data_IF_345892541728
#
_entry.id   IF_345892541728
#
_cell.length_a   1.000
_cell.length_b   1.000
_cell.length_c   1.000
_cell.angle_alpha   90.00
_cell.angle_beta   90.00
_cell.angle_gamma   90.00
#
_symmetry.space_group_name_H-M   'P 1'
#
loop_
_entity.id
_entity.type
_entity.pdbx_description
1 polymer ?
#
# COMPACT_ATOMS: atom_id res chain seq x y z
N UNK A 1 -2.83 -27.21 13.63
CA UNK A 1 -3.10 -25.87 14.64
C UNK A 1 -2.03 -25.16 14.57
N UNK A 2 -2.01 -24.21 14.51
CA UNK A 2 -1.33 -22.94 14.10
C UNK A 2 -0.12 -22.12 15.61
N UNK A 3 1.00 -23.04 14.70
CA UNK A 3 2.71 -22.41 15.30
C UNK A 3 2.54 -20.81 15.76
N UNK A 4 1.35 -20.00 14.55
CA UNK A 4 1.62 -18.56 14.59
C UNK A 4 0.98 -17.74 14.96
N UNK A 5 0.73 -17.24 16.30
CA UNK A 5 -0.04 -16.17 16.56
C UNK A 5 0.72 -15.09 16.48
N UNK A 6 -0.03 -13.97 15.41
CA UNK A 6 0.55 -12.48 15.05
C UNK A 6 0.20 -11.42 16.96
N UNK A 7 1.06 -11.32 17.03
CA UNK A 7 0.62 -10.38 17.75
C UNK A 7 0.60 -8.78 17.25
N UNK A 8 -0.41 -8.86 16.58
CA UNK A 8 -0.89 -7.74 16.08
C UNK A 8 -0.94 -6.16 17.04
N UNK A 9 -0.40 -5.31 16.35
CA UNK A 9 -0.42 -4.54 17.00
C UNK A 9 -1.91 -4.30 17.76
N UNK A 10 -1.81 -4.06 18.81
CA UNK A 10 -3.05 -3.51 20.04
C UNK A 10 -3.62 -2.30 19.95
N UNK A 11 -4.82 -1.96 19.77
CA UNK A 11 -5.29 -1.29 19.25
C UNK A 11 -4.77 0.62 19.93
N UNK A 12 -4.36 0.20 21.58
CA UNK A 12 -3.16 1.22 22.31
C UNK A 12 -1.77 1.15 21.79
N UNK A 13 -1.31 0.52 20.91
CA UNK A 13 0.46 1.05 20.75
C UNK A 13 0.09 1.85 18.97
N UNK A 14 0.94 3.12 19.54
CA UNK A 14 0.78 3.64 18.05
C UNK A 14 1.30 3.30 16.71
N UNK A 15 1.01 3.93 15.45
CA UNK A 15 1.47 3.48 14.56
C UNK A 15 3.11 2.92 14.12
N UNK A 16 3.38 1.70 13.71
CA UNK A 16 4.95 1.04 13.95
C UNK A 16 5.56 1.72 12.62
N UNK A 17 6.91 2.13 13.18
CA UNK A 17 7.42 2.55 12.24
C UNK A 17 8.02 1.37 11.37
N UNK A 18 9.32 1.71 10.08
CA UNK A 18 9.48 1.01 9.03
C UNK A 18 10.49 0.08 9.94
N UNK A 19 11.40 -0.05 10.65
CA UNK A 19 12.12 -1.13 11.64
C UNK A 19 11.48 -2.37 12.01
N UNK A 20 9.95 -1.44 12.49
CA UNK A 20 9.49 -2.38 13.71
C UNK A 20 8.68 -3.70 12.52
N UNK A 21 7.95 -2.72 11.67
CA UNK A 21 7.57 -3.67 10.29
C UNK A 21 8.72 -4.41 9.67
N UNK A 22 10.04 -4.48 9.57
CA UNK A 22 10.42 -4.88 8.57
C UNK A 22 11.05 -6.06 9.61
N UNK A 23 11.65 -5.84 11.42
CA UNK A 23 11.57 -6.93 12.18
C UNK A 23 10.66 -7.68 12.05
N UNK A 24 9.31 -7.63 12.58
CA UNK A 24 8.38 -8.60 12.65
C UNK A 24 8.09 -9.11 11.33
N UNK A 25 8.26 -8.91 10.30
CA UNK A 25 8.53 -9.11 8.88
C UNK A 25 9.59 -10.85 8.66
N UNK A 26 10.57 -10.04 9.17
CA UNK A 26 11.79 -10.80 8.93
C UNK A 26 12.09 -11.90 9.90
N UNK A 27 11.05 -11.88 11.34
CA UNK A 27 10.97 -12.75 11.97
C UNK A 27 10.09 -13.89 11.11
N UNK A 28 8.53 -13.41 11.05
CA UNK A 28 7.97 -14.17 10.31
C UNK A 28 8.26 -14.94 8.67
N UNK A 29 9.50 -14.20 8.17
CA UNK A 29 9.88 -15.02 6.88
C UNK A 29 10.49 -16.24 7.34
N UNK A 30 11.53 -16.20 8.69
CA UNK A 30 12.50 -17.34 9.61
C UNK A 30 11.40 -18.22 10.19
N UNK A 31 10.54 -17.96 10.60
CA UNK A 31 9.05 -18.72 10.96
C UNK A 31 8.65 -19.94 10.21
N UNK A 32 8.54 -19.28 8.36
CA UNK A 32 8.43 -20.07 7.41
C UNK A 32 9.42 -20.44 6.60
N UNK A 33 10.96 -20.49 7.32
CA UNK A 33 11.80 -21.14 6.60
C UNK A 33 12.42 -20.70 5.28
N UNK A 34 12.55 -19.30 5.63
CA UNK A 34 12.92 -18.00 4.60
C UNK A 34 13.75 -17.41 5.51
N UNK A 35 15.18 -16.89 4.11
CA UNK A 35 15.92 -15.98 4.79
C UNK A 35 15.50 -14.45 4.83
N UNK A 36 15.53 -14.20 3.87
CA UNK A 36 14.55 -12.51 3.14
C UNK A 36 13.46 -12.52 2.71
N UNK A 37 12.99 -10.94 3.30
CA UNK A 37 11.61 -10.87 2.73
C UNK A 37 12.29 -9.51 2.36
N UNK A 38 11.03 -9.30 1.17
CA UNK A 38 10.71 -7.13 0.42
C UNK A 38 9.35 -7.58 1.14
N UNK A 39 8.74 -6.14 1.25
CA UNK A 39 7.73 -6.04 1.13
C UNK A 39 7.37 -4.41 0.06
N UNK A 40 6.59 -4.22 -0.92
CA UNK A 40 6.50 -3.23 -1.63
C UNK A 40 4.80 -2.65 -1.01
N UNK A 41 4.45 -1.51 -1.07
CA UNK A 41 3.16 -1.17 -1.09
C UNK A 41 3.36 -0.16 -2.13
N UNK A 42 2.28 -0.23 -2.84
CA UNK A 42 1.88 1.28 -4.41
C UNK A 42 0.93 1.82 -3.71
N UNK A 43 1.09 3.02 -4.12
CA UNK A 43 -0.42 3.88 -3.69
C UNK A 43 -0.53 4.19 -5.38
N UNK A 44 -2.38 4.45 -5.84
CA UNK A 44 -2.61 4.78 -6.55
C UNK A 44 -1.89 6.39 -7.07
N UNK A 45 -1.64 7.07 -6.40
CA UNK A 45 -1.56 8.23 -7.05
C UNK A 45 -0.19 9.07 -6.25
N UNK A 46 -0.01 9.43 -7.22
CA UNK A 46 -0.32 10.30 -8.57
C UNK A 46 -0.23 9.16 -9.74
N UNK A 47 -1.24 8.81 -10.73
CA UNK A 47 -1.18 8.37 -11.59
C UNK A 47 -0.26 8.03 -12.28
N UNK A 48 0.68 9.38 -12.70
CA UNK A 48 1.26 9.25 -13.75
C UNK A 48 2.22 8.83 -13.13
N UNK A 49 2.64 8.79 -12.00
CA UNK A 49 4.07 8.41 -11.58
C UNK A 49 3.75 8.00 -10.15
N UNK A 50 3.01 6.53 -9.71
CA UNK A 50 2.53 5.82 -8.56
C UNK A 50 3.89 5.94 -7.33
N UNK A 51 3.66 6.93 -6.33
CA UNK A 51 4.48 6.18 -5.16
C UNK A 51 4.84 4.97 -4.80
N UNK A 52 5.97 4.50 -4.84
CA UNK A 52 6.25 3.35 -4.38
C UNK A 52 7.08 3.47 -2.99
N UNK A 53 6.30 2.33 -1.88
CA UNK A 53 7.73 2.20 -0.50
C UNK A 53 7.76 0.98 -0.37
N UNK A 54 9.08 0.37 -0.31
CA UNK A 54 9.32 -0.59 -0.17
C UNK A 54 10.56 -0.51 1.21
N UNK A 55 9.83 -1.94 2.18
CA UNK A 55 11.03 -2.91 2.83
C UNK A 55 11.39 -3.90 2.82
N UNK A 56 12.80 -4.15 3.10
CA UNK A 56 13.40 -5.46 2.80
C UNK A 56 14.51 -5.79 3.38
N UNK A 57 14.82 -6.85 4.22
CA UNK A 57 15.87 -7.30 5.01
C UNK A 57 17.28 -8.25 3.48
N UNK A 58 17.05 -7.83 2.34
CA UNK A 58 17.93 -8.13 1.33
C UNK A 58 19.56 -7.69 1.62
N UNK A 59 20.68 -8.30 1.16
CA UNK A 59 21.82 -7.48 1.28
C UNK A 59 22.30 -6.50 0.96
N UNK A 60 22.58 -5.17 1.13
CA UNK A 60 22.58 -4.12 1.23
C UNK A 60 23.20 -3.56 -0.54
N UNK A 61 24.00 -4.58 -0.84
CA UNK A 61 25.25 -4.44 -1.96
C UNK A 61 23.74 -4.96 -3.09
N UNK A 62 22.82 -5.89 -3.13
CA UNK A 62 22.13 -6.19 -3.83
C UNK A 62 20.94 -5.44 -4.57
N UNK A 63 20.48 -4.87 -3.26
CA UNK A 63 19.37 -3.70 -2.74
C UNK A 63 19.69 -2.59 -3.66
N UNK A 64 21.09 -2.19 -3.47
CA UNK A 64 21.49 -0.62 -4.36
C UNK A 64 21.48 -1.20 -5.64
N UNK A 65 22.11 -2.42 -6.17
CA UNK A 65 22.48 -2.65 -7.79
C UNK A 65 20.62 -2.84 -7.82
N UNK A 66 19.74 -3.29 -7.27
CA UNK A 66 18.26 -3.25 -7.75
C UNK A 66 18.01 -2.12 -8.13
N UNK A 67 17.99 -0.99 -7.48
CA UNK A 67 17.30 0.34 -7.32
C UNK A 67 18.58 1.05 -8.62
N UNK A 68 19.90 0.76 -8.56
CA UNK A 68 20.13 1.25 -9.60
C UNK A 68 20.25 1.13 -10.96
N UNK A 69 19.78 -0.09 -11.39
CA UNK A 69 19.76 -0.46 -12.68
C UNK A 69 18.28 -0.68 -12.89
N UNK A 70 17.25 0.18 -12.03
CA UNK A 70 16.03 -0.36 -12.21
C UNK A 70 15.24 -1.29 -12.53
N UNK A 71 15.72 -2.51 -11.59
CA UNK A 71 15.11 -3.64 -12.16
C UNK A 71 13.35 -3.97 -11.86
N UNK A 72 13.08 -3.33 -10.91
CA UNK A 72 11.70 -3.01 -11.03
C UNK A 72 11.28 -3.35 -12.38
N UNK A 73 11.40 -2.62 -13.36
CA UNK A 73 10.87 -2.83 -14.41
C UNK A 73 10.88 -3.81 -15.38
N UNK A 74 11.95 -4.38 -15.11
CA UNK A 74 11.91 -6.28 -15.89
C UNK A 74 11.67 -7.24 -14.72
N UNK A 75 11.76 -7.28 -13.68
CA UNK A 75 11.49 -8.24 -12.27
C UNK A 75 10.06 -9.12 -13.18
N UNK A 76 10.03 -10.33 -13.76
CA UNK A 76 9.16 -10.63 -13.53
C UNK A 76 7.92 -11.35 -12.67
N UNK A 77 8.72 -11.22 -11.31
CA UNK A 77 7.84 -11.54 -10.24
C UNK A 77 6.83 -9.82 -9.57
N UNK A 78 7.59 -9.06 -9.79
CA UNK A 78 7.33 -7.62 -10.12
C UNK A 78 5.32 -7.09 -10.79
N UNK A 79 6.09 -8.16 -12.27
CA UNK A 79 5.24 -7.64 -13.37
C UNK A 79 4.18 -8.86 -13.15
N UNK A 80 4.41 -10.02 -12.73
CA UNK A 80 3.37 -11.03 -11.83
C UNK A 80 2.38 -10.16 -10.90
N UNK A 81 3.21 -9.94 -10.02
CA UNK A 81 1.80 -9.39 -8.98
C UNK A 81 1.23 -7.86 -8.73
N UNK A 82 1.91 -7.41 -10.10
CA UNK A 82 1.34 -6.35 -10.18
C UNK A 82 -0.19 -6.74 -11.72
N UNK A 83 0.13 -8.03 -12.24
CA UNK A 83 -1.29 -8.38 -13.17
C UNK A 83 -2.02 -9.22 -12.51
N UNK A 84 -1.73 -10.10 -11.24
CA UNK A 84 -2.55 -11.16 -10.40
C UNK A 84 -2.70 -11.02 -9.15
N UNK A 85 -3.55 -11.70 -8.39
CA UNK A 85 -3.52 -11.47 -7.05
C UNK A 85 -3.39 -13.11 -6.65
N UNK A 86 -2.83 -14.00 -7.53
CA UNK A 86 -1.97 -15.51 -7.30
C UNK A 86 -0.67 -15.28 -6.84
N UNK A 87 -0.25 -15.95 -5.88
CA UNK A 87 1.09 -16.22 -5.81
C UNK A 87 2.05 -16.76 -7.54
N UNK A 88 3.31 -16.40 -7.25
CA UNK A 88 4.20 -16.73 -7.98
C UNK A 88 5.38 -17.69 -7.40
N UNK A 89 5.76 -18.64 -7.75
CA UNK A 89 7.19 -19.31 -7.47
C UNK A 89 8.07 -18.90 -8.29
N UNK A 90 9.37 -18.05 -7.76
CA UNK A 90 10.58 -18.33 -8.66
C UNK A 90 10.96 -19.57 -8.77
N UNK A 91 11.04 -19.12 -10.19
CA UNK A 91 11.84 -20.02 -11.04
C UNK A 91 12.50 -20.00 -12.73
N UNK A 92 13.56 -20.57 -12.59
CA UNK A 92 14.26 -20.53 -14.29
C UNK A 92 13.88 -19.97 -15.17
N UNK A 93 12.02 -20.54 -14.96
CA UNK A 93 11.25 -20.56 -16.59
C UNK A 93 10.48 -19.13 -15.81
N UNK A 94 10.13 -18.53 -14.71
CA UNK A 94 9.60 -17.58 -14.79
C UNK A 94 10.73 -16.57 -14.94
N UNK A 95 11.86 -16.34 -14.80
CA UNK A 95 12.92 -15.33 -15.12
C UNK A 95 13.11 -15.52 -16.24
N UNK A 96 13.11 -16.49 -17.08
CA UNK A 96 13.87 -16.69 -18.63
C UNK A 96 14.10 -15.24 -19.07
N UNK A 97 13.04 -14.35 -19.19
CA UNK A 97 12.61 -13.30 -20.02
C UNK A 97 13.82 -12.43 -19.69
N UNK A 98 14.32 -12.15 -18.28
CA UNK A 98 15.57 -11.11 -17.58
C UNK A 98 16.61 -12.61 -16.98
N UNK A 99 17.39 -13.07 -17.57
CA UNK A 99 18.13 -14.01 -17.41
C UNK A 99 19.03 -13.26 -16.39
N UNK A 100 20.13 -12.06 -17.03
CA UNK A 100 21.37 -11.49 -16.36
C UNK A 100 21.05 -11.37 -15.28
N UNK A 101 19.40 -10.53 -14.62
CA UNK A 101 18.83 -10.06 -13.63
C UNK A 101 18.72 -11.34 -12.80
N UNK A 102 17.84 -12.22 -12.83
CA UNK A 102 18.40 -13.65 -12.31
C UNK A 102 19.49 -14.37 -11.95
N UNK A 103 20.29 -14.24 -12.59
CA UNK A 103 21.79 -14.96 -12.60
C UNK A 103 22.65 -14.04 -11.43
N UNK A 104 21.90 -12.87 -11.35
CA UNK A 104 23.05 -11.91 -10.82
C UNK A 104 21.75 -11.82 -8.66
N UNK A 105 20.89 -11.68 -8.93
CA UNK A 105 19.78 -12.33 -8.07
C UNK A 105 20.36 -13.73 -7.23
N UNK A 106 20.39 -14.13 -8.20
CA UNK A 106 21.53 -16.06 -7.77
C UNK A 106 22.58 -15.84 -6.93
N UNK A 107 23.44 -15.03 -7.13
CA UNK A 107 24.81 -14.75 -6.67
C UNK A 107 24.85 -14.15 -5.16
N UNK A 108 23.58 -13.56 -5.08
CA UNK A 108 23.39 -12.73 -3.88
C UNK A 108 22.43 -13.87 -2.83
N UNK A 109 22.28 -15.00 -3.05
CA UNK A 109 21.53 -16.18 -2.10
C UNK A 109 20.26 -15.71 -2.27
N UNK A 110 19.70 -15.24 -3.42
CA UNK A 110 18.17 -15.34 -3.65
C UNK A 110 17.61 -16.36 -4.83
N UNK A 111 17.55 -17.28 -4.23
CA UNK A 111 17.39 -18.29 -5.07
C UNK A 111 15.85 -19.12 -5.58
N UNK A 112 15.19 -18.81 -4.11
CA UNK A 112 14.35 -18.93 -4.04
C UNK A 112 13.36 -18.61 -3.31
N UNK A 113 11.92 -18.52 -3.60
CA UNK A 113 11.13 -17.00 -3.11
C UNK A 113 9.54 -17.69 -4.17
N UNK A 114 9.18 -16.98 -2.97
CA UNK A 114 7.70 -16.68 -2.80
C UNK A 114 6.82 -15.28 -3.05
N UNK A 115 6.14 -15.00 -4.18
CA UNK A 115 5.73 -13.54 -4.00
C UNK A 115 4.68 -13.43 -4.28
N UNK A 116 3.52 -12.87 -3.47
CA UNK A 116 2.43 -13.09 -3.70
C UNK A 116 1.54 -11.21 -3.20
N UNK A 117 0.82 -10.90 -4.08
CA UNK A 117 0.56 -9.36 -3.95
C UNK A 117 -1.21 -9.57 -3.25
N UNK A 118 -1.27 -8.17 -2.38
CA UNK A 118 -2.81 -8.00 -1.98
C UNK A 118 -3.26 -6.56 -2.70
N UNK A 119 -4.49 -6.81 -2.78
CA UNK A 119 -5.25 -5.63 -3.38
C UNK A 119 -6.26 -4.56 -2.10
N UNK A 120 -6.49 -3.46 -1.93
CA UNK A 120 -7.44 -2.84 -1.14
C UNK A 120 -8.44 -2.54 -2.56
N UNK A 121 -10.22 -2.31 -1.68
CA UNK A 121 -10.76 -1.40 -2.40
C UNK A 121 -10.53 0.00 -3.02
N UNK A 122 -9.18 1.00 -2.47
CA UNK A 122 -9.16 1.93 -3.11
C UNK A 122 -7.52 1.99 -4.01
N UNK A 123 -7.46 0.71 -4.12
CA UNK A 123 -6.63 0.88 -5.68
C UNK A 123 -4.73 0.56 -5.24
N UNK A 124 -4.78 0.47 -3.56
CA UNK A 124 -3.65 0.21 -2.99
C UNK A 124 -2.73 -1.28 -3.33
N UNK A 125 -2.15 -1.35 -3.32
CA UNK A 125 -1.43 -2.37 -4.08
C UNK A 125 -0.20 -3.13 -3.42
N UNK A 126 -0.16 -3.89 -2.57
CA UNK A 126 1.01 -4.55 -2.07
C UNK A 126 1.64 -5.90 -2.64
N UNK A 127 2.88 -5.94 -2.27
CA UNK A 127 3.51 -7.19 -2.57
C UNK A 127 4.27 -7.47 -1.95
N UNK A 128 3.92 -8.92 -1.01
CA UNK A 128 4.96 -9.82 0.00
C UNK A 128 5.79 -10.18 -0.67
N UNK A 129 7.16 -10.81 -0.55
CA UNK A 129 8.09 -11.37 -1.33
C UNK A 129 9.21 -12.11 -0.40
N UNK A 130 9.06 -13.61 0.39
CA UNK A 130 9.78 -14.25 0.79
C UNK A 130 10.71 -15.23 -0.44
N UNK A 131 12.30 -15.15 0.28
CA UNK A 131 13.27 -15.61 -0.55
C UNK A 131 14.61 -16.65 0.41
N UNK A 132 14.97 -17.12 -0.07
CA UNK A 132 15.90 -18.29 0.83
C UNK A 132 16.76 -18.91 -0.31
N UNK A 133 18.23 -19.19 -0.27
CA UNK A 133 19.04 -19.53 -0.68
C UNK A 133 19.12 -20.95 -0.83
N UNK A 134 18.39 -22.05 0.12
CA UNK A 134 18.15 -23.43 0.41
C UNK A 134 17.53 -23.80 -0.98
N UNK A 135 16.96 -25.02 -0.47
CA UNK A 135 16.15 -26.14 -1.36
C UNK A 135 14.86 -25.42 -2.21
N UNK A 136 14.59 -25.88 -3.40
CA UNK A 136 13.38 -25.27 -3.93
C UNK A 136 12.10 -25.30 -2.73
N UNK A 137 10.82 -24.93 -2.94
CA UNK A 137 9.86 -24.89 -2.45
C UNK A 137 9.11 -26.26 -2.77
N UNK A 138 9.26 -27.49 -2.16
CA UNK A 138 8.13 -28.68 -3.46
C UNK A 138 6.81 -28.23 -3.02
N UNK A 139 5.95 -29.00 -3.48
CA UNK A 139 4.61 -29.24 -3.79
C UNK A 139 3.70 -29.45 -2.25
N UNK A 140 4.60 -30.42 -1.64
CA UNK A 140 4.11 -30.50 -0.01
C UNK A 140 4.21 -29.32 0.51
N UNK A 141 5.50 -28.58 0.73
CA UNK A 141 5.90 -27.78 1.58
C UNK A 141 5.28 -26.69 1.21
N UNK A 142 4.27 -26.26 0.11
CA UNK A 142 3.52 -25.05 -0.84
C UNK A 142 1.99 -25.32 -0.05
N UNK A 143 1.99 -26.70 -0.34
CA UNK A 143 0.31 -26.76 -0.09
C UNK A 143 -0.13 -26.80 1.12
N UNK A 144 0.96 -26.78 2.43
CA UNK A 144 1.24 -26.54 3.84
C UNK A 144 1.13 -25.48 4.17
N UNK A 145 2.20 -24.61 3.76
CA UNK A 145 2.21 -23.20 3.78
C UNK A 145 1.86 -22.23 3.43
N UNK A 146 0.89 -22.54 2.01
CA UNK A 146 0.22 -21.33 1.03
C UNK A 146 -0.98 -20.75 2.03
N UNK A 147 -1.83 -21.14 2.54
CA UNK A 147 -2.80 -20.48 3.28
C UNK A 147 -2.12 -19.49 4.18
N UNK A 148 -1.26 -19.54 5.33
CA UNK A 148 -0.53 -18.68 6.13
C UNK A 148 0.55 -17.96 5.96
N UNK A 149 1.02 -18.42 4.47
CA UNK A 149 1.71 -17.16 3.72
C UNK A 149 0.93 -16.45 3.26
N UNK A 150 -0.42 -16.44 2.54
CA UNK A 150 -1.69 -15.50 1.81
C UNK A 150 -1.80 -14.94 3.49
N UNK A 151 -2.42 -15.36 4.37
CA UNK A 151 -2.65 -14.33 5.49
C UNK A 151 -1.76 -13.61 5.72
N UNK A 152 0.05 -14.14 6.12
CA UNK A 152 1.21 -13.14 6.52
C UNK A 152 1.26 -12.01 5.55
N UNK A 153 0.68 -12.35 4.26
CA UNK A 153 0.61 -10.87 3.02
C UNK A 153 -0.46 -9.89 3.07
N UNK A 154 -1.62 -10.53 3.41
CA UNK A 154 -3.17 -9.55 3.97
C UNK A 154 -2.61 -9.05 5.36
N UNK A 155 -2.27 -9.33 6.42
CA UNK A 155 -1.67 -8.61 7.78
C UNK A 155 -0.28 -7.68 7.32
N UNK A 156 0.80 -7.82 6.74
CA UNK A 156 1.39 -6.97 6.37
C UNK A 156 1.35 -6.06 5.42
N UNK A 157 0.07 -6.30 4.50
CA UNK A 157 -0.45 -4.71 3.52
C UNK A 157 -1.19 -4.07 4.59
N UNK A 158 -2.06 -4.62 5.77
CA UNK A 158 -2.62 -3.99 6.65
C UNK A 158 -1.49 -2.92 7.79
N UNK A 159 -0.62 -3.95 7.97
CA UNK A 159 0.54 -3.03 8.70
C UNK A 159 1.31 -1.99 8.24
N UNK A 160 1.60 -2.20 7.04
CA UNK A 160 2.44 -0.85 5.89
C UNK A 160 1.55 0.60 5.54
N UNK A 161 0.19 0.08 5.47
CA UNK A 161 -0.93 0.97 4.99
C UNK A 161 -1.23 1.52 6.19
N UNK A 162 -1.45 0.88 7.21
CA UNK A 162 -1.46 1.54 8.94
C UNK A 162 -0.68 2.61 9.47
N UNK A 163 0.63 2.01 9.37
CA UNK A 163 2.02 2.86 9.53
C UNK A 163 1.73 3.78 8.46
N UNK A 164 1.46 3.22 7.10
CA UNK A 164 1.72 5.14 5.92
C UNK A 164 0.41 5.94 6.50
N UNK A 165 0.00 5.64 6.23
CA UNK A 165 -1.78 6.31 6.71
C UNK A 165 -1.21 6.98 8.05
N UNK A 166 -0.92 6.49 9.24
CA UNK A 166 -0.65 7.01 10.46
C UNK A 166 0.27 8.16 9.89
N UNK A 167 1.31 8.06 9.40
CA UNK A 167 1.98 9.22 8.69
C UNK A 167 1.76 9.89 8.03
N UNK A 168 0.76 10.06 6.63
CA UNK A 168 0.61 11.17 5.70
C UNK A 168 -1.31 11.23 5.93
N UNK A 169 -2.34 10.96 6.76
CA UNK A 169 -3.69 10.90 6.87
C UNK A 169 -3.21 11.41 8.49
N UNK A 170 -2.57 11.63 9.39
CA UNK A 170 -2.23 12.34 10.88
C UNK A 170 -2.42 13.70 10.50
N UNK A 171 -1.21 13.69 9.45
CA UNK A 171 -0.98 15.36 9.18
C UNK A 171 -2.39 16.11 8.85
N UNK A 172 -2.76 15.63 7.61
CA UNK A 172 -3.57 15.87 6.49
C UNK A 172 -5.03 15.79 7.21
N UNK A 173 -5.12 14.83 8.00
CA UNK A 173 -6.73 14.55 8.84
C UNK A 173 -6.83 16.17 9.30
N UNK A 174 -5.68 16.34 10.39
CA UNK A 174 -5.58 17.09 11.72
C UNK A 174 -5.72 19.17 10.47
N UNK A 175 -5.36 18.85 9.65
CA UNK A 175 -5.46 20.13 8.61
C UNK A 175 -6.50 20.25 8.27
N UNK A 176 -7.52 19.37 7.41
CA UNK A 176 -9.05 19.55 6.93
C UNK A 176 -10.36 19.82 8.28
N UNK A 177 -10.74 20.83 7.50
CA UNK A 177 -12.22 21.44 8.64
C UNK A 177 -13.06 20.41 8.22
N UNK A 178 -13.90 20.05 9.00
CA UNK A 178 -15.49 19.46 8.98
C UNK A 178 -16.05 19.91 7.58
N UNK A 179 -16.22 21.35 7.88
CA UNK A 179 -16.84 22.16 6.66
C UNK A 179 -16.13 21.67 5.36
N UNK A 180 -14.45 21.98 5.37
CA UNK A 180 -13.98 21.74 4.27
C UNK A 180 -14.15 19.99 3.60
N UNK A 181 -14.23 18.91 4.68
CA UNK A 181 -14.74 18.09 4.18
C UNK A 181 -16.09 17.73 3.81
N UNK A 182 -16.85 18.31 4.55
CA UNK A 182 -18.35 17.97 3.86
C UNK A 182 -18.85 18.94 2.79
N UNK A 183 -17.81 20.06 2.22
CA UNK A 183 -18.02 20.52 1.03
C UNK A 183 -17.55 19.59 -0.13
N UNK A 184 -15.89 18.78 -0.02
CA UNK A 184 -15.54 18.06 -0.94
C UNK A 184 -16.11 16.72 -1.06
N UNK A 185 -17.13 16.13 -0.42
CA UNK A 185 -18.17 15.34 -0.35
C UNK A 185 -19.22 15.62 -1.75
N UNK A 186 -20.08 16.68 -0.90
CA UNK A 186 -20.88 17.68 -1.98
C UNK A 186 -19.83 17.37 -3.56
N UNK A 187 -18.79 18.11 -3.51
CA UNK A 187 -17.90 18.20 -4.86
C UNK A 187 -17.61 17.11 -5.46
N UNK A 188 -17.28 15.99 -4.48
CA UNK A 188 -17.27 14.30 -4.92
C UNK A 188 -18.15 13.71 -5.84
N UNK A 189 -19.65 14.50 -5.25
CA UNK A 189 -21.01 13.68 -5.78
C UNK A 189 -21.15 14.69 -6.88
N UNK A 190 -20.22 15.59 -7.76
CA UNK A 190 -20.32 16.10 -8.94
C UNK A 190 -21.03 17.50 -8.50
N UNK A 191 -21.38 18.00 -7.47
CA UNK A 191 -22.31 19.54 -7.04
C UNK A 191 -21.31 20.59 -7.73
N UNK A 192 -22.16 21.33 -8.01
CA UNK A 192 -21.67 22.66 -8.06
C UNK A 192 -21.14 23.46 -7.38
N UNK A 193 -20.50 25.10 -7.13
CA UNK A 193 -20.34 25.82 -5.90
C UNK A 193 -21.45 26.02 -5.61
N UNK A 194 -22.55 26.52 -6.74
CA UNK A 194 -23.86 27.09 -6.17
C UNK A 194 -24.69 25.91 -5.83
N UNK A 195 -24.76 25.04 -6.01
CA UNK A 195 -25.60 23.66 -5.44
C UNK A 195 -25.22 23.45 -4.02
N UNK A 196 -23.72 23.58 -4.08
CA UNK A 196 -23.50 23.39 -2.34
C UNK A 196 -23.84 24.46 -1.74
N UNK A 197 -23.49 25.93 -2.28
CA UNK A 197 -24.36 26.98 -1.60
C UNK A 197 -25.46 27.08 -1.11
N UNK A 198 -26.14 26.14 -2.37
CA UNK A 198 -27.86 26.43 -1.49
C UNK A 198 -28.12 25.11 -0.66
N UNK A 199 -27.19 23.92 -0.96
CA UNK A 199 -27.67 22.89 0.17
C UNK A 199 -27.17 22.98 1.59
N UNK A 200 -25.97 23.73 1.55
CA UNK A 200 -25.51 24.18 2.57
C UNK A 200 -25.93 25.64 3.52
N UNK A 201 -26.88 26.24 3.02
CA UNK A 201 -27.28 27.59 3.35
C UNK A 201 -26.39 28.46 3.39
N UNK A 202 -25.27 28.36 2.23
CA UNK A 202 -23.94 29.26 2.77
C UNK A 202 -23.57 30.27 1.48
N UNK A 203 -23.15 31.52 1.34
CA UNK A 203 -22.32 32.18 0.47
C UNK A 203 -21.61 31.13 -0.80
N UNK A 204 -21.90 31.20 -1.93
CA UNK A 204 -20.68 30.78 -3.22
C UNK A 204 -19.61 31.34 -2.98
N UNK A 205 -19.14 32.36 -1.85
CA UNK A 205 -17.88 32.53 -1.91
C UNK A 205 -16.91 32.10 -1.00
N UNK A 206 -17.84 31.74 0.63
CA UNK A 206 -17.62 30.81 1.47
C UNK A 206 -17.49 29.25 0.78
N UNK A 207 -18.58 28.92 0.23
CA UNK A 207 -18.03 27.87 -0.61
C UNK A 207 -16.51 27.72 -1.25
N UNK A 208 -16.09 28.53 -2.37
CA UNK A 208 -15.06 28.55 -3.15
C UNK A 208 -13.93 29.23 -2.19
N UNK A 209 -13.67 29.54 -0.58
CA UNK A 209 -13.34 29.48 -0.31
C UNK A 209 -12.65 28.45 0.79
N UNK A 210 -13.67 27.36 1.13
CA UNK A 210 -13.11 25.86 1.81
C UNK A 210 -12.88 25.14 1.08
N UNK A 211 -13.51 25.46 -0.44
CA UNK A 211 -12.55 24.41 -1.69
C UNK A 211 -11.43 24.62 -2.08
N UNK A 212 -11.02 26.31 -2.13
CA UNK A 212 -9.93 26.38 -2.42
C UNK A 212 -8.61 25.76 -1.09
N UNK A 213 -8.95 26.15 0.20
CA UNK A 213 -8.26 25.80 1.31
C UNK A 213 -7.90 24.21 1.24
N UNK A 214 -9.23 23.18 0.95
CA UNK A 214 -8.97 21.76 1.06
C UNK A 214 -8.22 21.41 0.13
N UNK A 215 -7.91 22.24 -1.13
CA UNK A 215 -7.43 21.74 -2.51
C UNK A 215 -5.86 21.83 -1.69
N UNK A 216 -5.36 23.01 -1.45
CA UNK A 216 -4.24 23.47 -1.00
C UNK A 216 -4.00 22.72 0.46
N UNK A 217 -4.61 22.26 1.01
CA UNK A 217 -4.24 20.79 2.10
C UNK A 217 -4.17 20.33 1.63
N UNK A 218 -4.74 19.78 0.57
CA UNK A 218 -4.35 18.37 0.28
C UNK A 218 -3.38 18.19 -0.95
N UNK A 219 -2.28 19.42 -1.49
CA UNK A 219 -1.23 19.49 -2.04
C UNK A 219 -1.79 19.25 -3.43
N UNK A 220 -2.82 19.70 -3.72
CA UNK A 220 -3.54 18.93 -5.29
C UNK A 220 -3.58 20.35 -6.25
N UNK A 221 -2.89 20.68 -7.44
CA UNK A 221 -3.25 21.59 -8.51
C UNK A 221 -4.11 22.06 -8.52
N UNK A 222 -5.71 20.91 -8.78
CA UNK A 222 -7.52 21.42 -8.83
C UNK A 222 -8.14 20.39 -7.58
N UNK A 223 -9.41 20.98 -8.03
CA UNK A 223 -10.37 20.13 -7.21
C UNK A 223 -10.73 19.07 -7.42
N UNK A 224 -10.52 18.60 -8.92
CA UNK A 224 -10.26 17.04 -9.39
C UNK A 224 -9.17 16.26 -8.28
N UNK A 225 -8.17 16.94 -8.87
CA UNK A 225 -7.17 15.58 -8.04
C UNK A 225 -7.03 16.12 -6.41
N UNK A 226 -7.55 16.91 -5.86
CA UNK A 226 -8.06 16.60 -4.11
C UNK A 226 -8.86 15.89 -3.94
N UNK A 227 -10.09 15.77 -4.52
CA UNK A 227 -10.88 14.63 -4.76
C UNK A 227 -10.47 13.48 -4.58
N UNK A 228 -9.77 13.41 -5.81
CA UNK A 228 -9.07 11.93 -5.96
C UNK A 228 -7.75 11.57 -4.32
N UNK A 229 -7.16 12.90 -4.71
CA UNK A 229 -6.44 12.22 -3.06
C UNK A 229 -7.70 11.86 -1.88
N UNK A 230 -8.31 13.00 -1.63
CA UNK A 230 -9.22 12.55 -0.53
C UNK A 230 -9.73 11.33 0.06
N UNK A 231 -10.23 10.99 -1.52
CA UNK A 231 -10.41 9.32 -1.44
C UNK A 231 -9.59 8.39 -1.14
N UNK A 232 -8.40 8.06 -1.30
CA UNK A 232 -7.33 7.16 -1.55
C UNK A 232 -6.93 7.20 -0.34
N UNK A 233 -6.91 8.61 0.48
CA UNK A 233 -6.62 8.86 1.67
C UNK A 233 -7.77 8.08 2.82
N UNK A 234 -9.16 7.82 2.56
CA UNK A 234 -9.97 7.78 3.09
C UNK A 234 -9.83 8.94 4.12
N UNK A 235 -9.86 10.21 3.38
CA UNK A 235 -10.60 11.75 4.10
C UNK A 235 -11.82 11.74 4.03
N UNK A 236 -12.59 11.17 3.09
CA UNK A 236 -14.05 11.59 3.03
C UNK A 236 -14.84 10.72 3.89
N UNK A 237 -14.41 9.85 4.50
CA UNK A 237 -15.27 9.01 5.34
C UNK A 237 -15.42 9.81 6.77
N UNK A 238 -17.29 9.48 7.11
CA UNK A 238 -17.15 10.16 8.10
C UNK A 238 -18.94 9.91 8.66
N UNK A 239 -19.42 10.75 9.33
CA UNK A 239 -21.26 10.47 9.38
C UNK A 239 -21.37 11.15 8.22
N UNK A 240 -22.65 10.72 7.97
CA UNK A 240 -23.34 11.20 6.82
C UNK A 240 -23.51 12.55 7.25
N UNK A 241 -24.06 13.68 5.75
CA UNK A 241 -24.20 14.79 6.37
C UNK A 241 -25.79 14.63 6.49
N UNK A 242 -26.12 15.23 7.83
CA UNK A 242 -27.56 15.20 8.26
C UNK A 242 -28.37 15.70 7.26
N UNK A 243 -29.00 15.44 6.71
CA UNK A 243 -30.13 15.13 5.95
C UNK A 243 -31.14 16.07 6.61
N UNK A 244 -31.25 17.21 6.11
CA UNK A 244 -32.30 18.83 6.54
C UNK A 244 -33.09 18.41 8.01
N UNK A 245 -32.41 19.63 8.54
CA UNK A 245 -32.95 19.91 9.60
C UNK A 245 -34.29 21.09 9.00
N UNK A 246 -35.36 20.33 9.00
CA UNK A 246 -36.48 21.42 8.05
C UNK A 246 -37.79 20.67 7.65
N UNK A 247 -38.62 20.58 8.34
CA UNK A 247 -40.00 20.34 8.16
C UNK A 247 -41.19 20.53 9.52
#
# INVERSE_FOLDING_TARGET
>A
MGKWQFDFPQPDHGPWSDAEILTWLSSAARAFEFECCSIGIRFPLPLTNPRISVLNSYPHEWWQRYIDNSYHAIDPSVAHCTASQRPVIWSDSLFQPAKEFWDEAQSFGLRVGWAQSCRDGLGIVSMLTLSRSGETLGTVELASKERELRMLTECAHRLMLHAFRSRLIGEMRAALTEREVEILRWAADGKTGKDIALILGISLSTVRFHLKNATSKLDAGNLSGAIARAMVLDLLQGPRPSLCKGS
#
